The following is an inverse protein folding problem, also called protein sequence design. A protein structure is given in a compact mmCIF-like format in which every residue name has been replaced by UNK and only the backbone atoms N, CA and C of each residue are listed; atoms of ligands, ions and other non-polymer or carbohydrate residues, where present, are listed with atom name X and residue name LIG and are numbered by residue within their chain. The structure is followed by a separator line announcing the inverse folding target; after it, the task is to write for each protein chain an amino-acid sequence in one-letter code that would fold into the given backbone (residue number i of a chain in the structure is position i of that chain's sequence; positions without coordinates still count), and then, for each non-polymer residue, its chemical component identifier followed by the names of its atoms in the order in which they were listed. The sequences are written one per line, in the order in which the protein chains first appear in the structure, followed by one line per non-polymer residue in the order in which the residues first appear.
data_IF_915534027661
#
_entry.id   IF_915534027661
#
_cell.length_a   1.000
_cell.length_b   1.000
_cell.length_c   1.000
_cell.angle_alpha   90.00
_cell.angle_beta   90.00
_cell.angle_gamma   90.00
#
_symmetry.space_group_name_H-M   'P 1'
#
loop_
_entity.id
_entity.type
_entity.pdbx_description
1 polymer ?
#
# COMPACT_ATOMS: atom_id res chain seq x y z
N UNK A 1 -15.01 33.98 18.42
CA UNK A 1 -14.16 32.77 18.47
C UNK A 1 -15.18 31.85 17.16
N UNK A 2 -14.66 31.81 16.11
CA UNK A 2 -14.98 30.81 15.01
C UNK A 2 -15.04 28.85 15.46
N UNK A 3 -16.03 28.45 16.13
CA UNK A 3 -16.52 27.17 16.61
C UNK A 3 -15.31 26.33 15.63
N UNK A 4 -14.28 25.65 15.86
CA UNK A 4 -13.27 24.93 15.09
C UNK A 4 -14.33 23.43 14.83
N UNK A 5 -13.95 23.38 13.24
CA UNK A 5 -15.04 22.23 13.15
C UNK A 5 -14.02 21.32 13.73
N UNK A 6 -14.68 20.50 14.93
CA UNK A 6 -14.10 19.46 14.65
C UNK A 6 -14.50 17.79 14.11
N UNK A 7 -14.92 18.05 12.64
CA UNK A 7 -14.79 17.04 11.71
C UNK A 7 -13.61 17.28 10.79
N UNK A 8 -12.71 17.99 10.83
CA UNK A 8 -11.91 18.63 9.94
C UNK A 8 -10.41 18.90 10.70
N UNK A 9 -9.63 17.99 10.08
CA UNK A 9 -8.05 18.20 10.48
C UNK A 9 -7.49 19.22 9.81
N UNK A 10 -7.04 20.20 9.35
CA UNK A 10 -6.36 21.06 8.15
C UNK A 10 -4.80 20.65 8.03
N UNK A 11 -4.28 20.12 9.40
CA UNK A 11 -2.51 19.51 9.32
C UNK A 11 -2.47 18.33 9.27
N UNK A 12 -3.37 18.09 8.92
CA UNK A 12 -3.38 16.20 8.11
C UNK A 12 -3.17 16.49 6.50
N UNK A 13 -1.87 15.94 6.73
CA UNK A 13 -1.18 16.19 5.49
C UNK A 13 -1.66 15.57 4.16
N UNK A 14 -2.63 15.70 3.64
CA UNK A 14 -3.78 15.09 3.25
C UNK A 14 -3.89 15.87 1.71
N UNK A 15 -3.76 17.21 2.21
CA UNK A 15 -3.83 18.50 1.71
C UNK A 15 -3.06 18.62 0.23
N UNK A 16 -1.94 17.80 -0.18
CA UNK A 16 -1.36 18.75 -1.29
C UNK A 16 -1.44 17.08 -2.22
N UNK A 17 -2.23 16.03 -2.10
CA UNK A 17 -1.63 14.77 -3.25
C UNK A 17 -2.61 14.19 -3.38
N UNK A 18 -3.64 13.80 -3.09
CA UNK A 18 -4.90 13.05 -3.55
C UNK A 18 -5.98 12.59 -2.35
N UNK A 19 -6.48 13.43 -1.94
CA UNK A 19 -7.72 13.43 -0.81
C UNK A 19 -8.71 12.97 -1.94
N UNK A 20 -9.70 12.17 -1.64
CA UNK A 20 -10.84 12.37 -1.84
C UNK A 20 -11.74 13.06 -1.62
N UNK A 21 -12.07 13.66 -2.92
CA UNK A 21 -13.02 15.17 -2.95
C UNK A 21 -14.28 14.75 -1.87
N UNK A 22 -14.20 15.84 -1.02
CA UNK A 22 -15.69 15.67 -0.17
C UNK A 22 -17.04 15.66 -1.34
N UNK A 23 -16.90 16.55 -1.89
CA UNK A 23 -17.92 16.28 -3.23
C UNK A 23 -18.52 15.34 -3.99
N UNK A 24 -17.10 14.54 -4.23
CA UNK A 24 -17.61 13.21 -4.59
C UNK A 24 -17.94 12.14 -4.35
N UNK A 25 -18.19 12.56 -2.93
CA UNK A 25 -18.84 11.57 -2.16
C UNK A 25 -19.86 11.76 -1.78
N UNK A 26 -20.30 13.56 -1.28
CA UNK A 26 -21.81 13.83 -1.82
C UNK A 26 -22.52 13.05 -2.73
N UNK A 27 -21.52 13.26 -3.57
CA UNK A 27 -22.03 13.04 -5.35
C UNK A 27 -22.43 11.74 -5.39
N UNK A 28 -21.66 11.13 -5.05
CA UNK A 28 -22.03 9.51 -4.77
C UNK A 28 -23.36 8.93 -3.60
N UNK A 29 -23.43 9.66 -2.74
CA UNK A 29 -24.60 9.52 -1.25
C UNK A 29 -26.10 10.15 -2.18
N UNK A 30 -26.08 11.33 -3.42
CA UNK A 30 -27.20 11.74 -3.96
C UNK A 30 -27.38 10.37 -5.12
N UNK A 31 -26.34 10.02 -5.84
CA UNK A 31 -26.52 8.83 -7.10
C UNK A 31 -26.92 7.95 -5.89
N UNK A 32 -26.83 7.30 -4.82
CA UNK A 32 -27.46 6.32 -4.12
C UNK A 32 -29.28 6.80 -3.20
N UNK A 33 -28.80 7.45 -3.51
CA UNK A 33 -30.40 8.27 -3.03
C UNK A 33 -31.73 8.26 -4.53
N UNK A 34 -31.16 8.40 -5.63
CA UNK A 34 -31.83 8.50 -6.88
C UNK A 34 -31.93 7.09 -7.58
N UNK A 35 -31.00 6.07 -6.75
CA UNK A 35 -31.05 5.14 -7.74
C UNK A 35 -32.32 4.51 -6.62
N UNK A 36 -32.33 4.73 -5.41
CA UNK A 36 -33.40 4.07 -4.29
C UNK A 36 -35.06 4.65 -5.03
N UNK A 37 -34.89 6.43 -5.54
CA UNK A 37 -35.99 6.81 -6.11
C UNK A 37 -36.22 6.19 -7.35
N UNK A 38 -35.86 5.83 -8.17
CA UNK A 38 -36.28 4.93 -9.46
C UNK A 38 -36.53 3.72 -9.11
N UNK A 39 -35.90 2.93 -8.01
CA UNK A 39 -36.25 1.67 -7.74
C UNK A 39 -37.60 1.50 -7.16
N UNK A 40 -38.09 2.64 -5.97
CA UNK A 40 -39.06 2.79 -5.79
C UNK A 40 -40.42 3.22 -6.99
N UNK A 41 -39.96 3.54 -7.85
CA UNK A 41 -40.95 3.91 -9.20
C UNK A 41 -41.54 3.26 -9.92
N UNK A 42 -40.59 2.15 -9.92
CA UNK A 42 -40.49 0.57 -10.94
C UNK A 42 -41.49 -0.57 -9.66
N UNK A 43 -41.46 -0.23 -8.57
CA UNK A 43 -41.65 -1.25 -7.64
C UNK A 43 -43.13 -1.29 -7.52
N UNK A 44 -44.19 -2.17 -7.68
CA UNK A 44 -45.53 -2.12 -6.95
C UNK A 44 -45.60 -2.63 -5.87
N UNK A 45 -46.09 -2.37 -4.48
CA UNK A 45 -45.92 -2.71 -3.28
C UNK A 45 -45.31 -1.85 -1.84
N UNK A 46 -44.61 -2.67 -1.20
CA UNK A 46 -44.09 -2.95 0.09
C UNK A 46 -42.59 -2.53 -0.33
N UNK A 47 -41.98 -1.75 -0.31
CA UNK A 47 -40.20 -1.67 -0.38
C UNK A 47 -39.48 -2.93 1.04
N UNK A 48 -38.57 -3.76 0.15
CA UNK A 48 -37.67 -4.51 1.07
C UNK A 48 -37.47 -3.46 2.32
N UNK A 49 -36.83 -4.28 2.83
CA UNK A 49 -36.66 -3.93 4.45
C UNK A 49 -35.21 -3.51 3.85
N UNK A 50 -34.20 -4.15 3.19
CA UNK A 50 -32.72 -3.69 2.33
C UNK A 50 -33.01 -2.13 2.36
N UNK A 51 -33.53 -2.16 1.10
CA UNK A 51 -34.21 -0.77 0.32
C UNK A 51 -34.30 0.30 1.36
N UNK A 52 -35.31 0.02 2.80
CA UNK A 52 -35.82 1.06 3.44
C UNK A 52 -34.61 1.56 4.57
N UNK A 53 -34.05 0.92 4.59
CA UNK A 53 -32.50 0.87 5.62
C UNK A 53 -31.36 1.57 4.49
N UNK A 54 -31.23 1.39 3.19
CA UNK A 54 -30.51 1.80 2.54
C UNK A 54 -31.14 3.60 2.47
N UNK A 55 -32.67 3.72 2.37
CA UNK A 55 -33.52 5.10 2.36
C UNK A 55 -32.99 5.82 3.42
N UNK A 56 -33.40 5.15 4.36
CA UNK A 56 -33.05 6.11 6.08
C UNK A 56 -31.74 6.36 6.33
N UNK A 57 -31.16 5.04 6.22
CA UNK A 57 -28.88 5.75 6.22
C UNK A 57 -28.67 7.03 5.32
N UNK A 58 -29.38 6.83 4.12
CA UNK A 58 -28.91 8.14 2.47
C UNK A 58 -29.33 8.77 3.02
N UNK A 59 -30.65 9.23 3.79
CA UNK A 59 -30.94 10.40 3.98
C UNK A 59 -30.95 11.06 5.47
N UNK A 60 -30.71 10.40 6.28
CA UNK A 60 -30.00 10.55 7.44
C UNK A 60 -28.58 11.12 7.79
N UNK A 61 -27.69 10.44 6.54
CA UNK A 61 -26.53 11.17 6.03
C UNK A 61 -26.10 12.19 5.77
N UNK A 62 -26.80 12.24 4.64
CA UNK A 62 -26.96 13.75 4.49
C UNK A 62 -27.51 15.12 4.49
N UNK A 63 -28.50 14.48 5.90
CA UNK A 63 -28.67 15.63 7.23
C UNK A 63 -27.43 15.96 7.56
N UNK A 64 -26.64 15.41 7.85
CA UNK A 64 -25.63 15.42 8.39
C UNK A 64 -24.50 16.59 7.72
N UNK A 65 -24.65 15.92 6.02
CA UNK A 65 -23.86 16.88 5.33
C UNK A 65 -24.03 18.60 5.22
N UNK A 66 -22.97 19.67 4.85
CA UNK A 66 -23.15 20.93 4.93
C UNK A 66 -23.75 21.53 3.78
N UNK A 67 -25.52 22.40 3.93
CA UNK A 67 -26.17 22.86 2.41
C UNK A 67 -25.41 23.13 2.07
N UNK A 68 -24.43 23.71 1.90
CA UNK A 68 -23.78 23.85 0.90
C UNK A 68 -23.04 23.13 -0.24
N UNK A 69 -22.76 21.99 0.36
CA UNK A 69 -22.61 20.52 -0.84
C UNK A 69 -23.62 20.39 -2.05
N UNK A 70 -24.65 20.05 -0.60
CA UNK A 70 -25.72 19.45 -1.50
C UNK A 70 -26.29 20.41 -2.62
N UNK A 71 -26.38 21.92 -2.21
CA UNK A 71 -26.90 22.84 -2.93
C UNK A 71 -25.97 22.73 -4.26
N UNK A 72 -24.66 22.83 -4.55
CA UNK A 72 -23.98 22.59 -5.18
C UNK A 72 -23.98 21.70 -6.37
N UNK A 73 -24.55 20.58 -5.85
CA UNK A 73 -24.89 19.20 -6.78
C UNK A 73 -26.24 19.03 -7.29
N UNK A 74 -26.97 19.90 -7.04
CA UNK A 74 -28.16 20.71 -6.96
C UNK A 74 -29.09 18.99 -6.46
N UNK A 75 -28.82 18.50 -5.70
CA UNK A 75 -29.28 17.26 -4.83
C UNK A 75 -30.38 17.64 -4.13
N UNK A 76 -31.32 19.24 -3.83
CA UNK A 76 -32.41 19.25 -3.00
C UNK A 76 -33.23 18.65 -3.24
N UNK A 77 -33.57 18.41 -4.55
CA UNK A 77 -35.06 18.01 -5.21
C UNK A 77 -34.66 16.33 -4.44
N UNK A 78 -33.15 15.97 -4.70
CA UNK A 78 -33.42 14.58 -4.37
C UNK A 78 -34.00 14.07 -2.67
N UNK A 79 -33.08 15.55 -1.86
CA UNK A 79 -33.72 15.10 -0.24
C UNK A 79 -34.83 15.00 -0.34
N UNK A 80 -35.89 16.12 -0.92
CA UNK A 80 -36.86 16.77 -0.42
C UNK A 80 -38.09 15.08 -0.85
N UNK A 81 -37.24 14.40 -2.25
CA UNK A 81 -38.24 13.48 -1.96
C UNK A 81 -38.20 11.95 -0.79
N UNK A 82 -36.66 12.01 -0.43
CA UNK A 82 -36.90 11.08 0.40
C UNK A 82 -37.33 11.42 1.63
N UNK A 83 -37.48 12.65 2.26
CA UNK A 83 -37.93 13.48 3.41
C UNK A 83 -39.55 12.75 3.08
N UNK A 84 -40.44 13.58 1.85
CA UNK A 84 -41.50 13.02 1.93
C UNK A 84 -41.87 11.27 1.79
N UNK A 85 -40.69 10.84 1.04
CA UNK A 85 -41.13 9.42 0.81
C UNK A 85 -41.07 8.61 2.81
N UNK A 86 -40.59 9.20 3.02
CA UNK A 86 -39.84 9.01 4.96
C UNK A 86 -41.36 9.16 5.87
N UNK A 87 -42.00 10.03 5.06
CA UNK A 87 -43.32 10.78 5.72
C UNK A 87 -43.97 9.57 5.30
N UNK A 88 -44.34 9.21 4.79
CA UNK A 88 -45.36 7.98 4.14
C UNK A 88 -45.49 6.80 4.62
N UNK A 89 -44.16 6.20 4.87
CA UNK A 89 -43.80 4.73 5.41
C UNK A 89 -44.15 4.63 7.06
N UNK A 90 -45.08 3.59 6.79
CA UNK A 90 -46.01 3.21 7.95
C UNK A 90 -44.56 2.95 9.68
N UNK A 91 -44.62 2.90 10.70
CA UNK A 91 -43.74 2.61 11.75
C UNK A 91 -43.79 0.98 12.06
N UNK A 92 -44.42 0.26 11.54
CA UNK A 92 -43.94 -1.08 11.33
C UNK A 92 -42.64 -1.13 10.04
N UNK A 93 -43.04 -0.68 8.81
CA UNK A 93 -42.20 -0.52 7.78
C UNK A 93 -40.64 0.35 7.89
N UNK A 94 -40.74 0.95 8.85
CA UNK A 94 -39.21 1.81 9.62
C UNK A 94 -38.78 1.00 10.51
N UNK A 95 -39.48 0.31 11.80
CA UNK A 95 -39.15 -1.04 12.01
C UNK A 95 -38.54 -1.87 11.43
N UNK A 96 -38.93 -2.58 10.47
CA UNK A 96 -39.04 -3.37 9.63
C UNK A 96 -36.89 -3.59 9.20
N UNK A 97 -36.53 -2.30 8.61
CA UNK A 97 -35.33 -1.54 8.43
C UNK A 97 -34.54 -1.55 9.25
N UNK A 98 -34.34 -1.73 10.45
CA UNK A 98 -33.39 -2.14 11.81
C UNK A 98 -33.26 -3.35 11.61
N UNK A 99 -34.11 -4.26 11.59
CA UNK A 99 -33.58 -5.27 11.60
C UNK A 99 -32.63 -5.90 10.37
N UNK A 100 -32.44 -5.24 9.65
CA UNK A 100 -31.05 -5.20 8.16
C UNK A 100 -30.05 -5.85 8.94
N UNK A 101 -29.64 -4.50 9.59
CA UNK A 101 -27.96 -4.79 10.17
C UNK A 101 -28.01 -5.72 11.81
N UNK A 102 -27.15 -6.77 11.49
CA UNK A 102 -26.75 -8.00 12.08
C UNK A 102 -25.55 -7.20 12.93
N UNK A 103 -25.50 -6.74 14.36
CA UNK A 103 -24.27 -6.64 15.33
C UNK A 103 -23.15 -7.97 15.30
N UNK A 104 -24.04 -9.50 15.09
CA UNK A 104 -23.16 -10.38 15.06
C UNK A 104 -22.23 -10.63 14.01
N UNK A 105 -22.77 -11.01 12.71
CA UNK A 105 -22.09 -10.65 11.63
C UNK A 105 -21.19 -9.46 11.17
N UNK A 106 -21.45 -8.11 11.80
CA UNK A 106 -20.57 -7.44 11.89
C UNK A 106 -19.23 -7.07 12.82
N UNK A 107 -19.14 -7.96 14.00
CA UNK A 107 -18.71 -8.04 15.02
C UNK A 107 -17.25 -9.33 14.34
N UNK A 108 -18.02 -10.39 13.51
CA UNK A 108 -16.58 -11.40 13.07
C UNK A 108 -16.24 -10.28 11.77
N UNK A 109 -16.94 -9.73 11.15
CA UNK A 109 -15.97 -9.26 9.89
C UNK A 109 -15.25 -8.61 10.35
N UNK A 110 -15.44 -7.35 11.22
CA UNK A 110 -14.40 -6.54 12.36
C UNK A 110 -13.02 -7.49 12.68
N UNK A 111 -13.36 -8.30 13.64
CA UNK A 111 -12.08 -9.48 13.92
C UNK A 111 -11.72 -9.77 12.90
N UNK A 112 -11.95 -10.24 11.25
CA UNK A 112 -11.41 -10.82 10.19
C UNK A 112 -10.56 -9.72 9.96
N UNK A 113 -11.06 -8.58 9.59
CA UNK A 113 -9.79 -7.27 9.49
C UNK A 113 -9.42 -7.14 10.35
N UNK A 114 -9.29 -6.95 11.97
CA UNK A 114 -8.21 -6.93 12.87
C UNK A 114 -7.20 -7.83 12.31
N UNK A 115 -7.52 -9.32 12.33
CA UNK A 115 -6.56 -10.36 12.00
C UNK A 115 -5.66 -10.41 10.49
N UNK A 116 -6.71 -9.66 9.22
CA UNK A 116 -5.79 -9.20 7.94
C UNK A 116 -4.89 -8.44 8.34
N UNK A 117 -4.71 -7.70 9.41
CA UNK A 117 -2.60 -7.13 9.81
C UNK A 117 -2.04 -8.41 9.94
N UNK A 118 -1.98 -9.26 10.30
CA UNK A 118 -1.28 -9.98 10.35
C UNK A 118 -0.85 -11.23 8.79
N UNK A 119 -1.89 -10.81 8.18
CA UNK A 119 -1.47 -11.23 7.02
C UNK A 119 -1.05 -10.17 5.62
N UNK A 120 -0.66 -11.03 4.66
CA UNK A 120 0.17 -10.16 3.51
C UNK A 120 -1.52 -9.66 2.79
N UNK A 121 -1.70 -8.45 3.02
CA UNK A 121 -3.43 -8.35 2.11
C UNK A 121 -2.27 -6.44 1.05
N UNK A 122 -3.17 -6.36 0.02
CA UNK A 122 -2.72 -4.88 -0.78
C UNK A 122 -3.43 -4.03 0.05
N UNK A 123 -2.37 -2.78 0.59
CA UNK A 123 -3.28 -1.65 1.45
C UNK A 123 -4.31 -0.82 1.00
N UNK A 124 -4.42 -0.63 -0.71
CA UNK A 124 -5.90 -0.63 -1.20
C UNK A 124 -7.19 -1.29 -0.88
N UNK A 125 -7.15 -2.98 -0.97
CA UNK A 125 -7.94 -3.95 0.06
C UNK A 125 -8.32 -3.71 1.13
N UNK A 126 -7.19 -3.13 1.75
CA UNK A 126 -7.25 -2.81 3.47
C UNK A 126 -8.29 -1.31 3.40
N UNK A 127 -7.76 -0.62 2.92
CA UNK A 127 -8.78 0.28 3.10
C UNK A 127 -9.69 0.43 2.67
N UNK A 128 -9.83 -0.52 1.48
CA UNK A 128 -11.52 -0.58 0.96
C UNK A 128 -12.33 -0.75 2.25
N UNK A 129 -11.59 -2.41 2.92
CA UNK A 129 -11.95 -2.99 3.90
C UNK A 129 -12.92 -2.59 5.00
N UNK A 130 -11.69 -1.19 5.77
CA UNK A 130 -11.82 -0.57 6.50
C UNK A 130 -12.74 0.33 6.22
N UNK A 131 -13.00 0.88 4.84
CA UNK A 131 -14.35 1.72 4.89
C UNK A 131 -15.74 1.00 4.58
N UNK A 132 -15.39 -0.26 3.97
CA UNK A 132 -16.80 -1.36 4.28
C UNK A 132 -17.55 -1.28 5.75
N UNK A 133 -16.27 -1.95 6.80
CA UNK A 133 -17.09 -2.49 8.12
C UNK A 133 -17.29 -0.73 8.49
N UNK A 134 -16.44 0.60 8.54
CA UNK A 134 -17.10 2.07 8.95
C UNK A 134 -18.46 1.99 8.34
N UNK A 135 -18.37 2.31 7.09
CA UNK A 135 -19.87 2.58 6.64
C UNK A 135 -21.13 1.95 6.53
N UNK A 136 -20.84 0.57 6.94
CA UNK A 136 -22.15 -0.32 7.50
C UNK A 136 -22.45 -0.18 8.91
N UNK A 137 -21.64 0.42 9.48
CA UNK A 137 -22.28 0.96 11.10
C UNK A 137 -22.48 2.10 10.99
N UNK A 138 -21.78 3.20 10.40
CA UNK A 138 -22.36 4.18 10.32
C UNK A 138 -23.94 4.39 9.73
N UNK A 139 -24.05 3.45 8.72
CA UNK A 139 -25.34 3.58 8.44
C UNK A 139 -26.89 2.89 9.29
N UNK A 140 -26.09 1.65 10.54
CA UNK A 140 -26.59 1.55 11.28
C UNK A 140 -27.37 2.74 12.41
N UNK A 141 -26.23 2.94 12.63
CA UNK A 141 -26.62 4.73 13.84
C UNK A 141 -27.22 5.36 13.02
N UNK A 142 -27.06 5.85 11.68
CA UNK A 142 -27.71 6.51 11.41
C UNK A 142 -29.24 6.06 11.08
N UNK A 143 -29.35 4.97 10.54
CA UNK A 143 -30.79 4.41 10.61
C UNK A 143 -31.38 4.32 12.50
N UNK A 144 -30.84 3.89 13.31
CA UNK A 144 -31.63 4.13 14.86
C UNK A 144 -31.56 5.32 15.21
N UNK A 145 -31.05 6.58 14.91
CA UNK A 145 -31.14 7.57 15.36
C UNK A 145 -32.14 8.54 14.59
N UNK A 146 -32.39 8.11 13.76
CA UNK A 146 -33.67 8.20 12.75
C UNK A 146 -35.00 7.91 13.21
N UNK A 147 -34.92 6.40 14.16
CA UNK A 147 -36.01 6.02 14.74
C UNK A 147 -36.23 6.64 15.85
N UNK A 148 -35.21 6.63 16.67
CA UNK A 148 -35.29 7.18 17.72
C UNK A 148 -35.93 8.71 17.98
N UNK A 149 -35.76 9.63 16.95
CA UNK A 149 -36.67 10.64 16.38
C UNK A 149 -38.14 10.53 16.77
N UNK A 150 -38.66 9.32 16.24
CA UNK A 150 -39.69 8.78 15.96
C UNK A 150 -40.24 7.68 17.19
N UNK A 151 -39.58 7.67 18.49
CA UNK A 151 -40.18 6.54 18.91
C UNK A 151 -39.93 5.30 18.82
N UNK A 152 -39.65 4.97 17.92
CA UNK A 152 -39.13 3.71 17.38
C UNK A 152 -38.08 2.72 17.36
N UNK A 153 -37.31 3.69 18.40
CA UNK A 153 -36.34 2.79 18.55
C UNK A 153 -36.55 1.37 19.32
N UNK A 154 -35.11 0.06 19.27
CA UNK A 154 -35.10 -0.79 20.24
C UNK A 154 -33.96 -0.66 20.72
N UNK A 155 -33.92 -0.52 22.39
CA UNK A 155 -33.30 -0.54 23.10
C UNK A 155 -32.18 -1.68 23.07
N UNK A 156 -32.39 -2.73 23.10
CA UNK A 156 -31.65 -3.95 22.98
C UNK A 156 -31.18 -3.88 21.77
N UNK A 157 -31.46 -3.50 20.45
CA UNK A 157 -30.63 -3.10 19.59
C UNK A 157 -29.84 -2.14 19.40
N UNK A 158 -29.68 -0.88 20.20
CA UNK A 158 -29.55 0.17 20.35
C UNK A 158 -27.86 -0.48 20.92
N UNK A 159 -28.14 -0.65 22.42
CA UNK A 159 -27.60 -1.12 22.94
C UNK A 159 -25.92 -1.83 22.24
N UNK A 160 -26.67 -3.07 21.17
CA UNK A 160 -25.49 -3.43 20.39
C UNK A 160 -25.05 -3.19 19.81
N UNK A 161 -25.70 -1.94 18.57
CA UNK A 161 -25.10 -1.00 17.52
C UNK A 161 -23.74 0.14 19.18
N UNK A 162 -24.10 0.08 19.87
CA UNK A 162 -23.18 0.70 20.42
C UNK A 162 -22.37 0.46 20.71
N UNK A 163 -22.19 -1.10 21.19
CA UNK A 163 -21.01 -2.13 21.39
C UNK A 163 -20.12 -2.14 20.41
N UNK A 164 -21.12 -2.16 19.05
CA UNK A 164 -19.66 -2.05 17.76
C UNK A 164 -19.55 -0.77 17.40
N UNK A 165 -19.89 0.34 18.36
CA UNK A 165 -19.47 1.39 17.83
C UNK A 165 -18.05 1.64 19.35
N UNK A 166 -18.32 1.05 20.19
CA UNK A 166 -17.25 0.98 21.44
C UNK A 166 -16.17 0.55 21.13
N UNK A 167 -16.22 -0.62 19.86
CA UNK A 167 -15.17 -1.20 19.76
C UNK A 167 -14.34 -0.49 18.53
N UNK A 168 -14.71 0.57 17.51
CA UNK A 168 -14.12 1.00 16.46
C UNK A 168 -13.53 2.25 17.59
N UNK A 169 -14.11 2.79 18.49
CA UNK A 169 -13.47 3.55 19.25
C UNK A 169 -11.86 2.84 19.83
N UNK A 170 -12.23 2.24 20.44
CA UNK A 170 -10.95 1.19 21.42
C UNK A 170 -10.18 0.67 20.33
N UNK A 171 -10.63 0.60 19.04
CA UNK A 171 -9.51 0.29 17.90
C UNK A 171 -9.34 0.78 16.51
N UNK A 172 -9.27 2.15 17.17
CA UNK A 172 -9.60 3.66 16.11
C UNK A 172 -8.43 3.34 15.09
N UNK A 173 -6.95 2.47 15.75
CA UNK A 173 -5.69 2.64 14.83
C UNK A 173 -5.64 1.55 13.94
N UNK A 174 -6.39 0.70 13.55
CA UNK A 174 -7.01 -0.46 12.80
C UNK A 174 -7.49 0.56 11.55
N UNK A 175 -7.91 1.73 11.48
CA UNK A 175 -8.60 2.09 10.53
C UNK A 175 -7.74 3.34 10.39
N UNK A 176 -6.68 3.23 10.62
CA UNK A 176 -5.86 3.95 9.75
C UNK A 176 -5.72 4.27 8.00
N UNK A 177 -5.93 3.10 7.87
CA UNK A 177 -5.67 2.99 6.36
C UNK A 177 -7.03 3.35 5.84
N UNK A 178 -8.15 3.50 5.94
CA UNK A 178 -9.58 4.07 5.63
C UNK A 178 -9.51 5.95 6.12
N UNK A 179 -8.26 6.71 6.51
CA UNK A 179 -7.68 7.76 7.08
C UNK A 179 -8.12 8.70 6.14
N UNK A 180 -7.99 8.50 4.47
CA UNK A 180 -8.43 9.78 3.66
C UNK A 180 -9.97 9.10 3.31
N UNK A 181 -10.53 8.36 3.89
CA UNK A 181 -11.95 8.24 3.00
C UNK A 181 -13.00 9.26 4.62
N UNK A 182 -12.18 8.81 6.03
CA UNK A 182 -12.73 9.13 7.17
C UNK A 182 -12.07 10.32 6.82
N UNK A 183 -11.46 11.33 6.55
CA UNK A 183 -11.11 12.48 6.40
C UNK A 183 -12.08 13.31 5.52
N UNK A 184 -12.01 12.81 4.59
CA UNK A 184 -13.41 13.19 3.51
C UNK A 184 -14.46 13.21 4.07
N UNK A 185 -15.02 12.21 4.69
CA UNK A 185 -16.68 12.13 5.60
C UNK A 185 -16.41 13.09 6.44
N UNK A 186 -15.52 13.91 7.14
CA UNK A 186 -15.46 14.68 8.44
C UNK A 186 -15.45 16.03 7.79
N UNK A 187 -15.24 16.09 6.48
CA UNK A 187 -15.43 17.16 5.78
C UNK A 187 -16.98 17.73 4.95
N UNK A 188 -17.17 16.30 4.65
CA UNK A 188 -18.58 16.75 4.15
C UNK A 188 -19.62 17.71 5.43
N UNK A 189 -18.99 16.99 6.85
CA UNK A 189 -19.95 16.73 7.99
C UNK A 189 -20.17 18.52 8.59
N UNK A 190 -21.71 19.10 8.27
CA UNK A 190 -21.90 20.26 8.78
C UNK A 190 -21.00 20.96 10.73
N UNK A 191 -20.56 21.93 10.47
CA UNK A 191 -19.75 22.20 11.57
C UNK A 191 -20.52 22.66 12.91
N UNK A 192 -21.89 23.29 12.65
CA UNK A 192 -23.20 22.85 13.67
C UNK A 192 -24.14 21.65 14.25
N UNK A 193 -23.60 20.43 13.54
CA UNK A 193 -24.06 19.54 13.55
C UNK A 193 -25.14 19.11 15.60
N UNK A 194 -23.99 19.21 15.65
CA UNK A 194 -24.38 19.17 17.74
C UNK A 194 -25.22 20.45 18.00
N UNK A 195 -25.68 21.17 17.26
CA UNK A 195 -26.80 21.99 17.63
C UNK A 195 -27.62 22.09 16.87
N UNK A 196 -27.64 21.54 15.83
CA UNK A 196 -29.00 21.07 14.39
C UNK A 196 -29.35 20.23 14.94
N UNK A 197 -28.62 18.80 14.98
CA UNK A 197 -29.46 17.53 15.71
C UNK A 197 -28.68 17.07 16.65
N UNK A 198 -28.26 16.96 17.74
CA UNK A 198 -27.73 16.07 18.87
C UNK A 198 -27.33 14.44 18.65
N UNK A 199 -28.46 13.52 18.21
CA UNK A 199 -28.69 12.23 18.00
C UNK A 199 -27.96 12.26 16.29
N UNK A 200 -27.98 12.66 15.53
CA UNK A 200 -27.03 12.44 14.20
C UNK A 200 -25.33 12.93 14.85
N UNK A 201 -25.22 13.85 15.80
CA UNK A 201 -23.77 14.13 15.81
C UNK A 201 -22.73 13.52 16.42
N UNK A 202 -23.81 12.43 17.72
CA UNK A 202 -23.76 11.07 18.22
C UNK A 202 -22.62 9.94 17.56
N UNK A 203 -23.21 9.91 16.62
CA UNK A 203 -23.03 8.98 15.16
C UNK A 203 -22.12 9.33 14.47
N UNK A 204 -21.45 10.27 14.52
CA UNK A 204 -20.25 10.77 14.17
C UNK A 204 -19.39 10.87 14.99
N UNK A 205 -18.90 10.46 16.05
CA UNK A 205 -18.17 10.24 17.24
C UNK A 205 -16.82 9.56 16.72
N UNK A 206 -17.55 8.17 16.29
CA UNK A 206 -16.05 7.37 15.76
C UNK A 206 -15.65 7.82 14.92
N UNK A 207 -16.00 8.96 13.82
CA UNK A 207 -14.92 9.10 13.24
C UNK A 207 -13.87 10.24 13.88
N UNK A 208 -14.64 11.16 15.07
CA UNK A 208 -13.52 11.49 15.40
C UNK A 208 -11.88 11.44 16.04
N UNK A 209 -12.57 9.75 16.76
CA UNK A 209 -11.85 8.88 17.14
C UNK A 209 -10.92 8.52 16.68
N UNK A 210 -11.13 8.37 15.21
CA UNK A 210 -10.06 7.80 13.89
C UNK A 210 -9.20 8.99 13.68
N UNK A 211 -9.65 9.95 13.90
CA UNK A 211 -9.07 11.32 12.70
C UNK A 211 -7.64 11.68 14.06
N UNK A 212 -8.44 11.32 14.99
CA UNK A 212 -7.58 11.67 16.44
C UNK A 212 -6.10 10.79 16.55
N UNK A 213 -6.61 9.55 16.18
CA UNK A 213 -5.43 8.22 16.12
C UNK A 213 -4.64 8.88 15.13
N UNK A 214 -5.31 8.97 13.56
CA UNK A 214 -4.43 9.84 12.32
C UNK A 214 -3.32 10.82 12.63
N UNK A 215 -4.09 11.80 13.62
CA UNK A 215 -3.12 13.00 13.49
C UNK A 215 -1.91 12.17 15.04
N UNK A 216 -2.26 11.55 15.59
CA UNK A 216 -1.41 10.67 16.89
C UNK A 216 0.05 10.64 15.87
N UNK A 217 -0.66 9.66 14.80
CA UNK A 217 0.12 8.91 14.26
C UNK A 217 1.08 9.63 13.29
N UNK A 218 0.53 10.70 12.42
CA UNK A 218 0.99 11.68 11.67
C UNK A 218 2.44 12.14 12.53
N UNK A 219 1.66 12.53 13.68
CA UNK A 219 2.91 13.81 14.49
C UNK A 219 4.14 12.66 15.51
N UNK A 220 3.84 11.35 15.19
CA UNK A 220 4.39 10.39 15.57
C UNK A 220 5.74 10.08 14.31
N UNK A 221 5.35 9.80 12.80
CA UNK A 221 6.40 9.64 11.41
C UNK A 221 6.39 11.20 11.47
N UNK A 222 6.02 12.23 11.42
CA UNK A 222 6.80 13.52 11.52
C UNK A 222 8.15 14.02 12.34
N UNK A 223 8.17 13.11 13.69
CA UNK A 223 8.79 13.29 14.59
C UNK A 223 8.53 14.23 15.25
N UNK A 224 7.42 15.24 15.23
CA UNK A 224 7.07 16.48 15.48
C UNK A 224 7.49 16.82 17.01
N UNK A 225 7.20 15.73 17.91
CA UNK A 225 7.74 16.26 19.10
C UNK A 225 8.97 15.87 19.74
N UNK A 226 9.95 15.06 18.78
CA UNK A 226 11.16 15.06 18.99
C UNK A 226 11.94 16.02 18.60
N UNK A 227 12.35 16.39 19.92
CA UNK A 227 13.63 17.66 20.15
C UNK A 227 14.59 17.68 19.30
N UNK A 228 15.04 18.52 18.14
CA UNK A 228 16.25 18.03 17.27
C UNK A 228 17.24 18.14 18.21
N UNK A 229 18.38 17.07 18.18
CA UNK A 229 19.10 16.61 18.35
C UNK A 229 20.19 17.67 18.52
N UNK A 230 21.02 18.38 19.42
CA UNK A 230 21.45 19.48 19.59
C UNK A 230 22.71 19.38 18.20
N UNK A 231 22.69 20.17 17.47
CA UNK A 231 23.53 20.30 16.39
C UNK A 231 25.16 19.79 16.59
N UNK A 232 25.85 20.05 17.92
CA UNK A 232 26.43 19.83 18.32
C UNK A 232 26.91 18.09 18.83
N UNK A 233 25.86 17.75 19.60
CA UNK A 233 25.99 16.23 19.84
C UNK A 233 25.86 15.84 18.40
N UNK A 234 24.74 16.06 17.15
CA UNK A 234 24.92 15.10 16.20
C UNK A 234 26.17 15.45 15.39
N UNK A 235 26.92 16.47 15.28
CA UNK A 235 28.33 16.71 14.93
C UNK A 235 29.39 15.61 15.99
N UNK A 236 29.12 16.00 17.08
CA UNK A 236 29.94 14.71 17.37
C UNK A 236 29.71 13.13 17.26
N UNK A 237 28.20 13.26 17.32
CA UNK A 237 27.97 11.83 16.45
C UNK A 237 28.67 10.99 15.01
N UNK A 238 28.08 12.28 14.39
CA UNK A 238 28.95 12.29 12.94
C UNK A 238 30.43 12.19 13.04
N UNK A 239 31.08 12.82 13.68
CA UNK A 239 32.59 12.61 13.92
C UNK A 239 32.80 11.30 14.23
N UNK A 240 32.44 10.75 15.29
CA UNK A 240 32.53 9.21 16.07
C UNK A 240 32.17 8.16 14.68
N UNK A 241 31.00 8.46 14.31
CA UNK A 241 30.85 7.84 13.50
C UNK A 241 31.57 7.64 11.96
N UNK A 242 32.28 8.69 11.40
CA UNK A 242 33.44 8.87 10.89
C UNK A 242 34.81 8.61 11.03
N UNK A 243 35.24 8.34 12.12
CA UNK A 243 36.34 8.03 12.94
C UNK A 243 35.91 5.96 13.12
N UNK A 244 34.89 5.70 13.41
CA UNK A 244 34.39 4.41 13.65
C UNK A 244 34.19 3.46 12.13
N UNK A 245 33.85 4.76 11.48
CA UNK A 245 34.07 4.48 9.58
C UNK A 245 35.54 3.97 9.51
N UNK A 246 36.19 5.24 9.65
CA UNK A 246 37.85 4.77 8.95
C UNK A 246 38.57 3.99 10.37
N UNK A 247 38.16 3.31 11.81
CA UNK A 247 38.61 2.75 11.91
C UNK A 247 38.51 1.26 12.02
N UNK A 248 36.81 1.48 11.15
CA UNK A 248 36.41 -0.11 10.36
C UNK A 248 37.07 0.35 8.88
N UNK A 249 37.60 1.12 8.41
CA UNK A 249 38.10 1.17 6.79
C UNK A 249 39.86 1.54 7.42
N UNK A 250 40.17 1.30 8.66
CA UNK A 250 41.63 0.84 8.71
C UNK A 250 41.16 -0.68 8.55
N UNK A 251 41.94 -1.23 7.60
CA UNK A 251 41.96 -2.86 7.33
C UNK A 251 41.98 -3.71 8.09
N UNK A 252 41.27 -4.56 8.88
CA UNK A 252 41.16 -5.59 9.38
C UNK A 252 42.90 -5.87 9.28
N UNK A 253 43.97 -6.41 10.16
CA UNK A 253 44.75 -6.92 10.05
C UNK A 253 44.95 -7.88 8.81
N UNK A 254 44.71 -8.10 7.68
CA UNK A 254 44.54 -8.95 6.58
C UNK A 254 45.64 -10.09 7.62
N UNK A 255 45.09 -10.79 7.92
CA UNK A 255 45.88 -12.53 7.55
C UNK A 255 45.14 -12.66 6.09
N UNK A 256 46.91 -12.54 5.62
CA UNK A 256 47.21 -12.73 4.19
C UNK A 256 46.17 -12.99 3.35
N UNK A 257 45.48 -14.11 3.80
CA UNK A 257 44.62 -15.26 2.62
C UNK A 257 43.04 -14.69 2.30
N UNK A 258 42.84 -13.09 2.75
CA UNK A 258 41.45 -12.62 2.29
C UNK A 258 41.72 -11.72 1.16
N UNK A 259 42.93 -11.00 1.17
CA UNK A 259 43.00 -9.92 0.31
C UNK A 259 43.94 -10.59 -0.95
N UNK A 260 44.62 -11.72 -0.91
CA UNK A 260 44.84 -11.99 -1.95
C UNK A 260 44.12 -13.29 -2.65
N UNK A 261 42.59 -13.19 -2.10
CA UNK A 261 41.54 -13.93 -3.02
C UNK A 261 40.96 -12.79 -3.55
N UNK A 262 40.59 -11.50 -2.95
CA UNK A 262 39.63 -11.16 -3.39
C UNK A 262 40.23 -9.33 -4.65
N UNK A 263 41.69 -9.87 -4.90
CA UNK A 263 42.65 -9.39 -5.72
C UNK A 263 42.30 -10.34 -7.25
N UNK A 264 42.22 -11.58 -7.24
CA UNK A 264 41.77 -12.73 -8.23
C UNK A 264 40.66 -12.25 -9.50
N UNK A 265 40.14 -11.79 -9.34
CA UNK A 265 38.57 -12.20 -10.13
C UNK A 265 37.85 -10.75 -9.73
N UNK A 266 38.06 -9.82 -10.12
CA UNK A 266 38.23 -7.98 -10.26
C UNK A 266 37.05 -8.15 -10.84
N UNK A 267 35.96 -8.56 -11.70
CA UNK A 267 35.08 -9.41 -12.61
C UNK A 267 33.74 -9.85 -11.73
N UNK A 268 33.91 -10.40 -10.79
CA UNK A 268 32.51 -10.85 -9.95
C UNK A 268 32.96 -9.87 -8.49
N UNK A 269 31.19 -9.93 -8.08
CA UNK A 269 30.91 -9.40 -6.85
C UNK A 269 31.43 -10.41 -5.90
N UNK A 270 31.87 -9.46 -4.86
CA UNK A 270 32.22 -9.92 -3.12
C UNK A 270 31.17 -10.76 -3.03
N UNK A 271 31.07 -12.05 -2.51
CA UNK A 271 30.18 -13.03 -2.08
C UNK A 271 30.95 -12.56 -0.30
N UNK A 272 29.86 -12.16 0.30
CA UNK A 272 29.66 -11.49 1.52
C UNK A 272 28.80 -12.90 2.06
N UNK A 273 29.65 -13.73 3.39
CA UNK A 273 28.51 -14.73 3.50
C UNK A 273 27.35 -14.08 4.66
N UNK A 274 26.01 -14.20 4.21
CA UNK A 274 25.24 -13.57 5.54
C UNK A 274 25.28 -13.70 6.75
N UNK A 275 25.92 -12.52 7.71
CA UNK A 275 25.59 -12.99 8.50
C UNK A 275 23.81 -13.59 9.27
N UNK A 276 23.79 -14.97 9.97
CA UNK A 276 22.66 -15.49 10.16
C UNK A 276 21.75 -15.05 10.58
N UNK A 277 20.96 -14.45 9.30
CA UNK A 277 19.14 -13.88 10.05
C UNK A 277 19.23 -12.42 9.72
N UNK A 278 19.27 -12.05 8.92
CA UNK A 278 18.40 -10.61 8.90
C UNK A 278 17.60 -10.82 7.57
N UNK A 279 16.13 -10.90 7.58
CA UNK A 279 15.33 -10.82 6.36
C UNK A 279 15.31 -8.88 5.83
N UNK A 280 16.00 -9.43 4.62
CA UNK A 280 16.22 -7.72 4.17
C UNK A 280 15.16 -7.71 3.43
N UNK A 281 13.96 -6.84 3.52
CA UNK A 281 13.42 -6.11 2.06
C UNK A 281 13.79 -6.10 0.96
N UNK A 282 12.65 -6.58 -0.02
CA UNK A 282 13.15 -6.73 -1.62
C UNK A 282 13.25 -4.56 -1.92
N UNK A 283 14.67 -4.63 -1.59
CA UNK A 283 15.11 -3.70 -2.16
C UNK A 283 15.46 -3.91 -4.19
N UNK A 284 15.25 -3.27 -4.56
CA UNK A 284 15.55 -3.78 -6.43
C UNK A 284 16.91 -3.42 -6.02
N UNK A 285 16.97 -5.27 -6.75
CA UNK A 285 18.63 -5.37 -6.85
C UNK A 285 19.32 -4.45 -7.58
N UNK A 286 20.59 -3.67 -6.96
CA UNK A 286 21.42 -3.34 -7.72
C UNK A 286 22.16 -4.08 -8.59
N UNK A 287 23.00 -3.84 -9.61
CA UNK A 287 23.58 -4.77 -10.73
C UNK A 287 24.89 -3.72 -11.06
N UNK A 288 25.76 -4.89 -11.00
CA UNK A 288 26.67 -4.44 -11.53
C UNK A 288 26.68 -4.00 -13.07
N UNK A 289 27.52 -3.10 -13.71
CA UNK A 289 28.07 -3.08 -15.12
C UNK A 289 28.05 -4.20 -15.73
N UNK A 290 27.33 -4.65 -17.11
CA UNK A 290 27.53 -5.80 -17.46
C UNK A 290 28.39 -6.22 -18.17
N UNK A 291 29.51 -7.17 -18.46
CA UNK A 291 30.29 -7.56 -19.26
C UNK A 291 29.52 -7.50 -20.52
N UNK A 292 30.54 -7.14 -21.45
CA UNK A 292 30.32 -7.01 -22.60
C UNK A 292 31.60 -8.26 -23.76
N UNK A 293 31.00 -9.33 -24.33
CA UNK A 293 31.82 -9.53 -25.60
C UNK A 293 31.33 -9.98 -26.69
N UNK A 294 32.02 -9.58 -28.10
CA UNK A 294 31.95 -9.82 -29.33
C UNK A 294 32.48 -10.83 -29.96
N UNK A 295 31.57 -11.50 -30.91
CA UNK A 295 32.03 -12.74 -31.60
C UNK A 295 33.39 -12.60 -32.30
N UNK A 296 34.14 -13.57 -33.06
CA UNK A 296 35.51 -12.73 -34.08
C UNK A 296 34.64 -12.30 -35.33
N UNK A 297 33.43 -12.66 -36.12
CA UNK A 297 32.50 -12.04 -36.70
C UNK A 297 31.80 -10.90 -36.61
N UNK A 298 32.02 -10.20 -35.36
CA UNK A 298 31.43 -9.23 -35.11
C UNK A 298 29.54 -9.55 -35.04
N UNK A 299 29.41 -10.18 -35.51
CA UNK A 299 28.16 -10.04 -35.96
C UNK A 299 27.21 -10.41 -34.66
N UNK A 300 27.76 -10.47 -33.87
CA UNK A 300 26.74 -10.98 -32.11
C UNK A 300 27.35 -10.38 -31.10
N UNK A 301 26.50 -10.14 -29.99
CA UNK A 301 27.29 -9.92 -28.35
C UNK A 301 26.36 -11.08 -27.30
N UNK A 302 27.48 -11.20 -26.22
CA UNK A 302 27.62 -11.36 -25.39
C UNK A 302 27.30 -10.61 -24.25
N UNK A 303 26.32 -10.55 -23.19
CA UNK A 303 26.21 -9.85 -21.87
C UNK A 303 25.87 -10.34 -20.58
N UNK A 304 27.15 -10.33 -20.05
CA UNK A 304 26.52 -11.07 -18.34
C UNK A 304 26.03 -10.07 -17.55
N UNK A 305 25.09 -9.71 -16.77
CA UNK A 305 24.58 -9.76 -15.86
C UNK A 305 25.13 -10.11 -14.22
N UNK A 306 25.70 -9.35 -13.71
CA UNK A 306 26.08 -9.69 -12.29
C UNK A 306 25.26 -8.75 -11.40
N UNK A 307 24.30 -9.14 -10.17
CA UNK A 307 24.25 -8.65 -9.38
C UNK A 307 25.71 -8.04 -8.00
N UNK A 308 25.26 -6.54 -7.95
CA UNK A 308 26.26 -6.47 -7.13
C UNK A 308 26.49 -6.22 -5.42
N UNK A 309 25.12 -6.93 -5.25
CA UNK A 309 25.32 -8.17 -3.16
C UNK A 309 24.48 -9.08 -4.58
N UNK A 310 24.88 -10.28 -4.25
CA UNK A 310 24.24 -11.65 -4.45
C UNK A 310 23.60 -12.08 -2.88
N UNK A 311 22.52 -12.55 -3.03
CA UNK A 311 21.07 -12.70 -2.19
C UNK A 311 21.42 -13.96 -2.03
N UNK A 312 21.86 -14.96 -2.88
CA UNK A 312 21.87 -16.42 -2.17
C UNK A 312 23.68 -16.56 -2.13
N UNK A 313 24.26 -15.64 -1.83
CA UNK A 313 25.66 -15.75 -1.89
C UNK A 313 26.54 -16.78 -3.54
N UNK A 314 27.27 -17.87 -2.79
CA UNK A 314 28.01 -18.44 -4.20
C UNK A 314 26.98 -19.25 -5.02
N UNK A 315 26.11 -19.76 -4.26
CA UNK A 315 24.54 -20.25 -5.38
C UNK A 315 24.02 -19.55 -6.08
N UNK A 316 24.01 -18.19 -6.30
CA UNK A 316 23.72 -17.53 -6.90
C UNK A 316 24.05 -17.61 -8.77
N UNK A 317 22.77 -17.48 -8.98
CA UNK A 317 23.29 -18.08 -10.96
C UNK A 317 23.00 -16.73 -11.55
N UNK A 318 24.89 -16.63 -12.25
CA UNK A 318 24.83 -15.64 -13.16
C UNK A 318 24.21 -15.58 -14.53
N UNK A 319 23.53 -15.27 -15.54
CA UNK A 319 23.17 -15.25 -16.94
C UNK A 319 23.91 -14.83 -17.53
N UNK A 320 24.68 -15.54 -18.55
CA UNK A 320 24.76 -14.98 -19.69
C UNK A 320 23.79 -14.84 -20.73
N UNK A 321 23.87 -13.63 -21.55
CA UNK A 321 22.65 -13.35 -22.69
C UNK A 321 23.51 -13.49 -24.04
N UNK A 322 22.81 -14.15 -24.83
CA UNK A 322 23.33 -13.45 -26.35
C UNK A 322 22.46 -12.86 -27.64
N UNK A 323 23.11 -11.65 -28.43
CA UNK A 323 22.22 -11.09 -28.84
C UNK A 323 22.75 -10.85 -29.88
N UNK A 324 22.05 -10.72 -31.48
CA UNK A 324 22.29 -10.23 -33.01
C UNK A 324 22.78 -8.78 -32.75
N UNK A 325 23.91 -8.50 -33.08
CA UNK A 325 24.10 -6.74 -32.80
C UNK A 325 23.21 -6.02 -34.36
N UNK A 326 22.78 -6.53 -35.42
CA UNK A 326 22.11 -5.71 -36.09
C UNK A 326 20.56 -5.30 -35.64
N UNK A 327 19.80 -6.55 -35.30
CA UNK A 327 19.07 -5.98 -34.51
C UNK A 327 18.21 -6.00 -33.05
N UNK A 328 19.56 -6.54 -32.21
CA UNK A 328 19.33 -6.43 -30.95
C UNK A 328 18.77 -7.75 -30.17
N UNK A 329 18.47 -8.43 -31.17
CA UNK A 329 17.31 -9.69 -30.82
C UNK A 329 18.06 -10.75 -30.55
N UNK A 330 17.57 -11.52 -29.87
CA UNK A 330 18.42 -13.05 -28.83
C UNK A 330 18.88 -13.88 -29.70
N UNK A 331 19.98 -14.06 -29.87
CA UNK A 331 20.84 -15.21 -30.57
C UNK A 331 20.26 -16.82 -30.55
N UNK A 332 18.85 -17.16 -30.56
CA UNK A 332 18.31 -18.37 -30.45
C UNK A 332 18.97 -19.31 -31.38
N UNK A 333 19.46 -19.13 -32.46
CA UNK A 333 19.94 -20.06 -33.44
C UNK A 333 21.50 -20.65 -32.89
N UNK A 334 21.50 -19.90 -31.36
CA UNK A 334 23.03 -20.44 -30.85
C UNK A 334 22.24 -21.96 -29.81
N UNK A 335 21.36 -21.87 -29.84
CA UNK A 335 20.48 -22.86 -28.84
C UNK A 335 21.06 -24.60 -28.97
N UNK A 336 21.28 -24.88 -28.40
CA UNK A 336 22.38 -26.59 -27.77
C UNK A 336 23.43 -26.12 -28.15
N UNK A 337 24.31 -24.48 -28.44
CA UNK A 337 25.81 -24.71 -28.46
C UNK A 337 26.31 -24.78 -26.92
N UNK A 338 27.41 -25.63 -26.70
CA UNK A 338 28.50 -25.37 -25.89
C UNK A 338 28.91 -24.06 -25.89
N UNK A 339 29.32 -23.30 -24.26
CA UNK A 339 29.87 -21.95 -24.20
C UNK A 339 30.24 -21.92 -22.70
N UNK A 340 32.02 -21.60 -22.31
CA UNK A 340 32.55 -21.41 -21.76
C UNK A 340 32.63 -20.26 -21.05
N UNK A 341 32.48 -20.14 -20.13
CA UNK A 341 32.97 -18.88 -18.98
C UNK A 341 33.82 -18.69 -18.48
N UNK A 342 35.31 -18.65 -17.85
CA UNK A 342 36.51 -18.80 -17.54
C UNK A 342 36.50 -20.15 -17.17
N UNK A 343 36.46 -20.57 -18.01
CA UNK A 343 36.84 -21.83 -18.07
C UNK A 343 35.65 -22.91 -17.81
N UNK A 344 34.52 -22.09 -16.89
CA UNK A 344 33.58 -22.86 -16.47
C UNK A 344 32.30 -23.64 -17.90
N UNK A 345 32.16 -24.59 -18.26
CA UNK A 345 31.04 -25.24 -19.36
C UNK A 345 29.63 -24.87 -18.66
N UNK A 346 29.38 -24.23 -19.84
CA UNK A 346 27.69 -24.77 -19.77
C UNK A 346 27.19 -24.63 -21.52
N UNK A 347 25.34 -24.61 -21.74
CA UNK A 347 24.90 -24.38 -22.76
C UNK A 347 24.16 -23.89 -22.99
N UNK A 348 24.14 -23.15 -24.48
CA UNK A 348 23.14 -22.18 -24.57
C UNK A 348 21.95 -22.53 -24.14
N UNK A 349 20.55 -22.18 -23.87
CA UNK A 349 19.40 -22.79 -23.63
C UNK A 349 18.71 -22.04 -24.92
N UNK A 350 17.52 -22.40 -25.22
CA UNK A 350 16.64 -22.06 -26.48
C UNK A 350 16.13 -20.55 -26.87
N UNK A 351 16.44 -19.90 -25.51
CA UNK A 351 16.06 -18.34 -25.28
C UNK A 351 17.36 -17.31 -25.50
N UNK A 352 18.38 -18.51 -25.57
CA UNK A 352 19.96 -17.62 -26.27
C UNK A 352 20.36 -17.12 -25.18
N UNK A 353 20.20 -17.95 -23.84
CA UNK A 353 20.93 -17.41 -22.71
C UNK A 353 22.16 -18.24 -22.25
N UNK A 354 22.98 -18.45 -21.07
CA UNK A 354 23.66 -19.37 -20.41
C UNK A 354 23.21 -19.29 -18.95
N UNK A 355 23.68 -20.19 -18.44
CA UNK A 355 23.40 -19.65 -16.93
C UNK A 355 25.16 -20.49 -16.01
N UNK A 356 25.06 -19.88 -15.09
CA UNK A 356 26.70 -20.02 -14.56
C UNK A 356 26.68 -19.61 -12.83
N UNK A 357 27.07 -20.68 -12.19
CA UNK A 357 26.98 -20.48 -10.32
C UNK A 357 27.89 -19.49 -10.31
N UNK A 358 27.90 -18.54 -9.39
CA UNK A 358 28.43 -17.46 -8.97
C UNK A 358 29.77 -18.31 -8.34
N UNK A 359 29.71 -19.27 -7.15
CA UNK A 359 30.97 -19.98 -6.75
C UNK A 359 31.73 -20.63 -7.90
N UNK A 360 31.14 -21.78 -9.15
CA UNK A 360 31.90 -22.15 -9.87
C UNK A 360 32.83 -21.35 -10.27
N UNK A 361 32.34 -20.08 -11.27
CA UNK A 361 32.94 -18.83 -11.68
C UNK A 361 34.17 -18.38 -11.00
N UNK A 362 33.74 -18.52 -9.82
CA UNK A 362 35.12 -17.97 -8.75
C UNK A 362 36.20 -19.18 -8.51
N UNK A 363 36.03 -20.04 -8.29
CA UNK A 363 37.03 -20.98 -8.55
C UNK A 363 37.47 -21.43 -10.17
N UNK A 364 37.04 -20.94 -11.17
CA UNK A 364 37.43 -21.09 -12.45
C UNK A 364 38.79 -20.13 -12.75
N UNK A 365 39.11 -19.59 -14.11
CA UNK A 365 39.84 -19.16 -14.74
C UNK A 365 39.94 -17.81 -13.33
N UNK A 366 40.96 -16.97 -13.38
CA UNK A 366 40.83 -15.76 -12.99
C UNK A 366 40.50 -14.31 -14.01
N UNK A 367 40.37 -14.58 -15.12
CA UNK A 367 40.10 -13.78 -16.26
C UNK A 367 38.72 -14.51 -17.06
N UNK A 368 37.61 -13.27 -17.33
CA UNK A 368 36.81 -13.99 -17.49
C UNK A 368 36.38 -13.85 -19.33
N UNK A 369 37.13 -15.20 -20.11
CA UNK A 369 37.48 -15.69 -21.04
C UNK A 369 36.12 -16.28 -21.43
N UNK A 370 35.64 -15.55 -22.59
CA UNK A 370 34.26 -15.89 -23.17
C UNK A 370 34.03 -17.21 -24.19
N UNK A 371 34.25 -18.33 -24.43
CA UNK A 371 34.11 -19.25 -25.64
C UNK A 371 32.94 -19.87 -25.87
N UNK A 372 32.82 -19.86 -27.22
CA UNK A 372 31.46 -20.28 -27.38
C UNK A 372 31.72 -21.24 -28.84
N UNK A 373 30.39 -22.63 -29.48
CA UNK A 373 30.43 -23.42 -30.16
C UNK A 373 31.55 -24.21 -30.13
N UNK A 374 31.59 -25.84 -30.80
CA UNK A 374 32.37 -26.65 -30.78
C UNK A 374 33.45 -26.28 -31.22
N UNK A 375 34.07 -25.47 -31.57
CA UNK A 375 35.71 -25.22 -31.48
C UNK A 375 36.18 -24.68 -30.67
N UNK A 376 34.90 -23.96 -29.51
CA UNK A 376 35.26 -23.29 -28.50
C UNK A 376 35.86 -21.47 -28.70
N UNK A 377 35.98 -21.27 -29.75
CA UNK A 377 36.23 -19.21 -30.31
C UNK A 377 36.17 -18.50 -29.12
N UNK A 378 37.15 -18.08 -28.88
CA UNK A 378 37.47 -16.89 -28.02
C UNK A 378 36.91 -15.73 -28.58
N UNK A 379 35.75 -15.09 -27.70
CA UNK A 379 34.84 -13.23 -28.26
C UNK A 379 35.57 -12.65 -27.14
N UNK A 380 35.86 -11.95 -28.31
CA UNK A 380 36.92 -10.12 -27.37
C UNK A 380 36.25 -9.50 -25.99
N UNK A 381 36.48 -9.75 -25.25
CA UNK A 381 35.86 -8.71 -24.01
C UNK A 381 35.60 -7.21 -24.70
N UNK A 382 34.79 -6.31 -24.87
CA UNK A 382 34.75 -4.87 -25.25
C UNK A 382 34.77 -4.18 -23.81
N UNK A 383 34.29 -4.28 -22.76
CA UNK A 383 34.25 -3.58 -21.50
C UNK A 383 35.22 -3.71 -20.42
N UNK A 384 35.90 -3.53 -19.59
CA UNK A 384 36.66 -3.08 -18.79
C UNK A 384 35.42 -2.23 -17.89
N UNK A 385 34.96 -2.50 -16.85
CA UNK A 385 34.72 -1.01 -15.93
C UNK A 385 35.58 -0.32 -15.53
N UNK A 386 35.82 1.44 -16.18
CA UNK A 386 37.27 2.12 -15.98
C UNK A 386 36.96 2.12 -14.38
N UNK A 387 38.47 2.03 -13.90
CA UNK A 387 38.73 2.87 -12.63
C UNK A 387 39.07 2.08 -11.55
N UNK A 388 39.50 0.41 -11.88
CA UNK A 388 40.12 -0.06 -10.61
C UNK A 388 41.19 -0.63 -11.58
N UNK A 389 42.92 -0.53 -10.39
CA UNK A 389 43.90 -1.31 -10.87
C UNK A 389 43.84 -2.72 -11.45
#
# INVERSE_FOLDING_TARGET
MTEENRYVRPELAGGSGGLIDPLLLVDTWLDELEELRQTAARQEGRPPADDLFDLLAAWARLQRVRPELIARLEGRDTVAWAEARLADLSAAQLRSAAAVFDPATWFREARRFEQSYEEWIEATDQAYWAQCILADLDDAELVLSTLEDRDLADDARADKVAECCAWVVDHADLFLAAGAWVQAVGETIRPDLLDFHPGLAMTAEKFVAILDELEASQREMTCADVRPMDRRVLRALRRQACEELKAAAAPPPVTASVAERAGRHWWLPPVWQPPVAAAAERARPEFMEPLRWQSPDGTLEARLVLPLRPKLGEAEQARLTFHRLPDGGRATHLADTPVRLAGLASTISRDGSAEFELGRLRQGQEQPVLQVGHEMETWKLLTRPEGRP
#
